data_IF_197018779950
#
_entry.id   IF_197018779950
#
_cell.length_a   1.000
_cell.length_b   1.000
_cell.length_c   1.000
_cell.angle_alpha   90.00
_cell.angle_beta   90.00
_cell.angle_gamma   90.00
#
_symmetry.space_group_name_H-M   'P 1'
#
loop_
_entity.id
_entity.type
_entity.pdbx_description
1 polymer ?
#
# COMPACT_ATOMS: atom_id res chain seq x y z
N UNK A 1 -26.08 -19.83 -25.82
CA UNK A 1 -25.80 -18.41 -25.51
C UNK A 1 -25.66 -18.05 -23.70
N UNK A 2 -26.40 -18.14 -23.02
CA UNK A 2 -26.79 -17.72 -22.05
C UNK A 2 -25.59 -18.16 -21.01
N UNK A 3 -24.77 -19.61 -21.21
CA UNK A 3 -23.66 -20.43 -20.88
C UNK A 3 -22.41 -19.06 -20.75
N UNK A 4 -22.08 -19.02 -22.12
CA UNK A 4 -20.85 -18.25 -22.37
C UNK A 4 -20.84 -16.19 -21.64
N UNK A 5 -22.55 -16.17 -21.55
CA UNK A 5 -22.83 -14.85 -20.61
C UNK A 5 -22.23 -14.62 -19.44
N UNK A 6 -22.67 -16.17 -18.63
CA UNK A 6 -21.93 -16.35 -17.48
C UNK A 6 -20.89 -16.40 -17.47
N UNK A 7 -20.07 -17.19 -18.18
CA UNK A 7 -18.43 -17.18 -18.49
C UNK A 7 -17.77 -16.04 -18.54
N UNK A 8 -18.28 -14.96 -19.29
CA UNK A 8 -17.88 -13.42 -19.67
C UNK A 8 -18.56 -12.67 -18.06
N UNK A 9 -19.81 -12.74 -17.52
CA UNK A 9 -19.61 -12.12 -15.90
C UNK A 9 -18.99 -12.49 -15.10
N UNK A 10 -18.47 -13.76 -14.89
CA UNK A 10 -17.53 -14.07 -13.92
C UNK A 10 -15.97 -13.32 -14.34
N UNK A 11 -15.24 -13.41 -15.67
CA UNK A 11 -14.18 -13.00 -15.91
C UNK A 11 -13.69 -11.27 -15.70
N UNK A 12 -15.05 -10.80 -15.80
CA UNK A 12 -15.47 -9.25 -15.58
C UNK A 12 -14.99 -9.42 -14.44
N UNK A 13 -15.16 -9.88 -13.33
CA UNK A 13 -15.58 -10.19 -12.05
C UNK A 13 -13.99 -10.15 -11.30
N UNK A 14 -13.52 -11.58 -12.16
CA UNK A 14 -11.80 -11.51 -12.01
C UNK A 14 -11.34 -10.16 -11.84
N UNK A 15 -11.01 -9.73 -12.73
CA UNK A 15 -10.28 -8.49 -13.47
C UNK A 15 -10.36 -7.48 -12.74
N UNK A 16 -11.95 -7.12 -11.96
CA UNK A 16 -12.02 -6.47 -11.48
C UNK A 16 -11.44 -6.00 -9.50
N UNK A 17 -10.80 -7.52 -9.19
CA UNK A 17 -10.50 -7.70 -7.72
C UNK A 17 -8.94 -7.67 -8.25
N UNK A 18 -8.50 -7.14 -9.29
CA UNK A 18 -6.60 -7.14 -9.18
C UNK A 18 -6.59 -6.10 -8.74
N UNK A 19 -7.65 -4.82 -8.81
CA UNK A 19 -7.00 -3.55 -8.13
C UNK A 19 -7.03 -2.92 -7.40
N UNK A 20 -8.27 -3.78 -6.28
CA UNK A 20 -8.35 -3.71 -4.74
C UNK A 20 -6.86 -4.14 -3.87
N UNK A 21 -5.88 -4.97 -4.51
CA UNK A 21 -5.13 -5.13 -3.46
C UNK A 21 -3.97 -3.95 -2.67
N UNK A 22 -4.06 -2.57 -3.81
CA UNK A 22 -3.10 -2.01 -2.76
C UNK A 22 -3.57 -0.96 -1.67
N UNK A 23 -3.12 -1.10 -0.77
CA UNK A 23 -3.53 0.02 0.54
C UNK A 23 -2.62 0.56 0.40
N UNK A 24 -3.26 1.88 0.99
CA UNK A 24 -2.48 3.07 1.43
C UNK A 24 -1.93 3.26 2.91
N UNK A 25 -1.00 3.23 3.58
CA UNK A 25 -0.35 3.26 4.92
C UNK A 25 -0.04 4.75 4.92
N UNK A 26 -0.32 5.44 5.97
CA UNK A 26 0.10 6.63 6.52
C UNK A 26 0.35 6.77 7.74
N UNK A 27 1.26 7.67 8.21
CA UNK A 27 1.71 7.95 9.80
C UNK A 27 2.60 8.96 10.07
N UNK A 28 3.16 8.95 11.37
CA UNK A 28 4.33 10.20 11.51
C UNK A 28 5.30 9.25 12.35
N UNK A 29 6.80 9.19 11.79
CA UNK A 29 7.92 8.98 12.31
C UNK A 29 8.07 9.68 13.51
N UNK A 30 8.52 9.17 14.91
CA UNK A 30 9.07 10.34 16.22
C UNK A 30 9.95 9.78 16.92
N UNK A 31 10.81 10.44 17.39
CA UNK A 31 11.45 9.70 18.52
C UNK A 31 11.31 9.06 19.90
N UNK A 32 11.85 8.76 20.63
CA UNK A 32 11.36 8.10 22.06
C UNK A 32 11.03 9.02 23.17
N UNK A 33 11.01 10.81 22.61
CA UNK A 33 10.57 11.87 23.37
C UNK A 33 9.11 12.29 22.80
N UNK A 34 8.80 11.96 21.52
CA UNK A 34 7.75 12.55 20.66
C UNK A 34 8.00 13.13 19.56
N UNK A 35 9.27 13.59 19.76
CA UNK A 35 9.27 14.18 18.30
C UNK A 35 9.61 13.38 17.02
N UNK A 36 8.74 14.68 15.85
CA UNK A 36 8.73 14.24 14.49
C UNK A 36 10.07 14.41 13.99
N UNK A 37 10.38 12.88 13.33
CA UNK A 37 11.57 12.82 12.42
C UNK A 37 11.58 13.04 11.13
N UNK A 38 12.16 13.93 10.71
CA UNK A 38 12.02 14.46 9.00
C UNK A 38 13.05 13.31 8.06
N UNK A 39 12.83 13.15 7.23
CA UNK A 39 13.65 12.67 6.16
C UNK A 39 14.51 10.67 6.77
N UNK A 40 13.48 10.23 7.61
CA UNK A 40 13.99 9.09 7.63
C UNK A 40 12.94 8.25 6.53
N UNK A 41 14.12 7.02 6.11
CA UNK A 41 13.53 6.00 5.31
C UNK A 41 12.38 5.24 5.92
N UNK A 42 10.97 4.61 5.04
CA UNK A 42 10.73 3.68 5.55
C UNK A 42 10.47 2.73 4.12
N UNK A 43 10.85 1.62 4.50
CA UNK A 43 11.48 0.54 3.52
C UNK A 43 10.26 -0.61 3.28
N UNK A 44 9.86 -1.67 2.67
CA UNK A 44 8.61 -2.58 2.52
C UNK A 44 10.10 -3.90 2.75
N UNK A 45 9.67 -4.23 3.93
CA UNK A 45 10.60 -5.38 3.89
C UNK A 45 10.69 -6.56 3.01
N UNK A 46 11.94 -6.82 2.21
CA UNK A 46 12.48 -7.76 1.36
C UNK A 46 12.00 -7.15 0.05
N UNK A 47 11.61 -5.61 -0.32
CA UNK A 47 11.87 -5.29 -1.41
C UNK A 47 12.83 -4.29 -1.57
N UNK A 48 12.99 -3.25 -2.57
CA UNK A 48 13.36 -1.87 -2.65
C UNK A 48 12.31 -0.89 -2.91
N UNK A 49 10.90 -0.98 -3.04
CA UNK A 49 10.35 -0.10 -2.14
C UNK A 49 9.95 0.71 -1.01
N UNK A 50 10.28 1.91 -1.18
CA UNK A 50 10.15 2.60 -0.03
C UNK A 50 9.15 4.38 0.18
N UNK A 51 9.39 5.03 0.43
CA UNK A 51 9.27 6.74 0.62
C UNK A 51 9.69 6.82 2.13
N UNK A 52 10.42 8.33 2.07
CA UNK A 52 11.06 9.40 2.91
C UNK A 52 9.93 9.67 3.62
N UNK A 53 10.23 10.18 5.13
CA UNK A 53 9.19 11.07 5.76
C UNK A 53 9.59 12.77 5.43
N UNK A 54 7.99 13.43 5.26
CA UNK A 54 8.20 14.80 4.97
C UNK A 54 9.13 15.60 6.64
N UNK A 55 8.82 16.91 6.16
CA UNK A 55 9.17 17.81 7.32
C UNK A 55 8.67 18.02 8.44
N UNK A 56 7.48 16.90 8.73
CA UNK A 56 6.78 16.89 9.99
C UNK A 56 6.88 15.53 10.27
N UNK A 57 7.67 15.09 9.68
CA UNK A 57 8.08 13.43 10.05
C UNK A 57 6.56 12.64 9.63
N UNK A 58 5.77 13.01 8.50
CA UNK A 58 4.68 12.17 7.82
C UNK A 58 4.86 11.33 6.71
N UNK A 59 4.33 10.17 6.43
CA UNK A 59 4.93 9.41 4.90
C UNK A 59 3.36 8.70 4.83
N UNK A 60 3.21 8.82 3.54
CA UNK A 60 2.08 8.36 2.70
C UNK A 60 3.40 6.53 1.69
N UNK A 61 2.73 5.73 2.13
CA UNK A 61 3.23 4.36 1.38
C UNK A 61 1.98 3.56 0.65
N UNK A 62 2.15 3.02 -0.30
CA UNK A 62 1.43 2.15 -1.06
C UNK A 62 2.11 0.51 -1.04
N UNK A 63 1.29 0.20 -0.24
CA UNK A 63 1.59 -1.26 0.22
C UNK A 63 0.61 -2.49 -0.76
N UNK A 64 0.55 -3.85 -0.90
CA UNK A 64 -0.10 -5.13 -0.74
C UNK A 64 -0.20 -5.28 0.64
N UNK A 65 -1.35 -5.63 1.00
CA UNK A 65 -2.45 -6.48 2.43
C UNK A 65 -1.14 -7.28 2.49
N UNK A 66 -0.39 -7.56 4.18
CA UNK A 66 0.46 -8.24 4.75
C UNK A 66 1.92 -7.96 4.56
N UNK A 67 1.96 -6.63 3.85
CA UNK A 67 3.52 -6.04 4.04
C UNK A 67 4.08 -5.63 5.13
N UNK A 68 5.17 -5.72 5.59
CA UNK A 68 5.96 -5.73 6.43
C UNK A 68 6.52 -4.30 6.14
N UNK A 69 7.04 -3.55 6.98
CA UNK A 69 7.62 -1.63 6.96
C UNK A 69 8.51 -1.66 8.04
#
# INVERSE_FOLDING_TARGET
MKRNLYLFMLLFFIVGSVFAQTVQVTGTVTNGEGQSLPGVSILIKGTTRGTVSDTQGKYTLEVKKGAVL
#
